data_IF_683441879672
#
_entry.id   IF_683441879672
#
_cell.length_a   1.000
_cell.length_b   1.000
_cell.length_c   1.000
_cell.angle_alpha   90.00
_cell.angle_beta   90.00
_cell.angle_gamma   90.00
#
_symmetry.space_group_name_H-M   'P 1'
#
loop_
_entity.id
_entity.type
_entity.pdbx_description
1 polymer ?
#
# COMPACT_ATOMS: atom_id res chain seq x y z
N UNK A 1 -44.69 45.38 -37.79
CA UNK A 1 -43.84 45.04 -37.66
C UNK A 1 -43.18 43.87 -36.74
N UNK A 2 -44.06 43.12 -36.50
CA UNK A 2 -43.43 41.90 -35.56
C UNK A 2 -43.24 40.63 -36.51
N UNK A 3 -44.33 40.27 -37.89
CA UNK A 3 -44.17 39.68 -38.20
C UNK A 3 -43.41 39.28 -39.41
N UNK A 4 -42.36 40.29 -39.86
CA UNK A 4 -41.37 39.77 -40.78
C UNK A 4 -40.20 39.77 -40.59
N UNK A 5 -39.57 39.78 -38.99
CA UNK A 5 -38.55 39.77 -38.48
C UNK A 5 -38.33 38.18 -38.04
N UNK A 6 -39.51 37.27 -37.67
CA UNK A 6 -39.52 36.14 -37.31
C UNK A 6 -39.82 35.66 -38.84
N UNK A 7 -39.57 35.88 -39.58
CA UNK A 7 -39.46 34.93 -40.51
C UNK A 7 -37.79 34.66 -41.62
N UNK A 8 -37.29 36.05 -41.24
CA UNK A 8 -35.71 36.27 -41.55
C UNK A 8 -34.73 35.22 -40.66
N UNK A 9 -35.71 35.04 -39.19
CA UNK A 9 -34.34 34.11 -38.29
C UNK A 9 -35.16 32.72 -38.48
N UNK A 10 -35.72 32.53 -39.08
CA UNK A 10 -36.54 31.31 -39.51
C UNK A 10 -35.19 30.62 -40.81
N UNK A 11 -35.12 31.74 -41.85
CA UNK A 11 -34.47 31.78 -42.63
C UNK A 11 -33.04 31.36 -42.77
N UNK A 12 -32.35 32.32 -42.01
CA UNK A 12 -30.75 31.71 -41.25
C UNK A 12 -30.96 30.97 -40.21
N UNK A 13 -31.88 30.47 -39.33
CA UNK A 13 -31.84 29.00 -38.99
C UNK A 13 -31.68 27.80 -39.66
N UNK A 14 -32.51 27.71 -41.03
CA UNK A 14 -32.52 26.30 -41.90
C UNK A 14 -31.49 26.46 -42.67
N UNK A 15 -30.26 27.57 -43.05
CA UNK A 15 -29.31 27.84 -43.32
C UNK A 15 -28.04 27.18 -42.82
N UNK A 16 -27.85 27.74 -41.46
CA UNK A 16 -26.94 26.77 -40.44
C UNK A 16 -27.52 25.72 -40.11
N UNK A 17 -28.69 24.72 -40.34
CA UNK A 17 -28.62 23.23 -40.10
C UNK A 17 -28.33 22.68 -41.05
N UNK A 18 -28.62 22.60 -42.26
CA UNK A 18 -28.22 22.33 -43.92
C UNK A 18 -26.44 22.45 -43.76
N UNK A 19 -25.83 23.70 -43.54
CA UNK A 19 -24.60 23.47 -43.29
C UNK A 19 -23.74 22.52 -42.44
N UNK A 20 -24.09 22.48 -41.19
CA UNK A 20 -23.55 21.33 -40.09
C UNK A 20 -24.25 20.27 -40.75
N UNK A 21 -25.14 19.80 -40.75
CA UNK A 21 -25.66 18.16 -41.64
C UNK A 21 -24.20 17.64 -42.85
N UNK A 22 -23.75 19.05 -43.56
CA UNK A 22 -22.76 18.65 -44.90
C UNK A 22 -21.59 18.10 -44.45
N UNK A 23 -21.48 19.06 -43.28
CA UNK A 23 -19.59 18.95 -42.60
C UNK A 23 -19.40 17.68 -41.97
N UNK A 24 -20.99 17.23 -40.94
CA UNK A 24 -20.98 15.98 -40.38
C UNK A 24 -20.50 14.64 -41.06
N UNK A 25 -21.33 14.53 -42.67
CA UNK A 25 -21.51 13.53 -44.01
C UNK A 25 -20.00 13.53 -44.29
N UNK A 26 -18.67 14.15 -43.39
CA UNK A 26 -17.35 13.98 -44.20
C UNK A 26 -16.24 13.17 -43.50
N UNK A 27 -16.52 13.43 -42.33
CA UNK A 27 -15.45 12.73 -41.29
C UNK A 27 -15.69 10.92 -41.49
N UNK A 28 -16.42 10.51 -42.13
CA UNK A 28 -17.12 9.37 -41.61
C UNK A 28 -15.98 7.99 -43.12
N UNK A 29 -15.01 8.77 -43.39
CA UNK A 29 -14.00 7.75 -44.35
C UNK A 29 -12.82 7.81 -44.24
N UNK A 30 -12.04 7.51 -42.98
CA UNK A 30 -11.39 7.38 -42.72
C UNK A 30 -11.01 6.77 -41.16
N UNK A 31 -11.56 5.62 -41.12
CA UNK A 31 -11.06 4.29 -40.30
C UNK A 31 -10.24 3.86 -40.58
N UNK A 32 -8.90 3.88 -40.92
CA UNK A 32 -7.53 3.64 -41.18
C UNK A 32 -7.51 2.66 -39.41
N UNK A 33 -7.73 1.07 -39.57
CA UNK A 33 -7.79 0.44 -38.83
C UNK A 33 -5.82 0.62 -38.29
N UNK A 34 -5.64 1.44 -37.67
CA UNK A 34 -4.68 1.09 -36.35
C UNK A 34 -5.34 0.67 -35.27
N UNK A 35 -4.79 -0.87 -35.42
CA UNK A 35 -4.87 -1.40 -33.94
C UNK A 35 -3.26 -1.06 -33.37
N UNK A 36 -3.34 -0.04 -33.31
CA UNK A 36 -2.27 0.51 -32.03
C UNK A 36 -3.05 -0.37 -30.39
N UNK A 37 -2.36 -2.10 -30.68
CA UNK A 37 -2.39 -2.90 -29.29
C UNK A 37 -1.87 -1.69 -28.27
N UNK A 38 -2.69 -0.85 -27.44
CA UNK A 38 -2.12 -0.23 -26.65
C UNK A 38 -1.94 -1.72 -25.48
N UNK A 39 -0.55 -2.09 -26.07
CA UNK A 39 -0.13 -3.45 -24.42
C UNK A 39 0.17 -2.17 -23.56
N UNK A 40 -0.65 -2.33 -22.74
CA UNK A 40 -0.92 -2.25 -21.29
C UNK A 40 0.18 -3.48 -21.29
N UNK A 41 0.98 -3.13 -20.75
CA UNK A 41 1.89 -4.12 -19.68
C UNK A 41 1.76 -4.11 -18.67
N UNK A 42 0.31 -5.25 -18.49
CA UNK A 42 0.19 -5.60 -17.70
C UNK A 42 1.37 -5.73 -16.29
N UNK A 43 1.77 -5.10 -16.07
CA UNK A 43 3.22 -5.34 -14.80
C UNK A 43 2.85 -6.43 -14.13
N UNK A 44 3.28 -7.74 -13.85
CA UNK A 44 3.41 -9.00 -13.54
C UNK A 44 3.21 -8.43 -12.42
N UNK A 45 2.44 -7.95 -11.57
CA UNK A 45 2.41 -8.32 -10.17
C UNK A 45 3.03 -9.36 -9.71
N UNK A 46 3.69 -9.14 -8.76
CA UNK A 46 4.84 -10.15 -7.89
C UNK A 46 4.14 -10.37 -6.36
N UNK A 47 4.41 -11.54 -6.15
CA UNK A 47 3.48 -11.43 -4.60
C UNK A 47 4.23 -12.20 -3.66
N UNK A 48 4.62 -11.91 -2.40
CA UNK A 48 5.19 -12.24 -1.41
C UNK A 48 4.17 -12.61 -0.04
N UNK A 49 4.42 -13.10 0.74
CA UNK A 49 3.58 -13.12 2.05
C UNK A 49 4.18 -12.29 2.72
N UNK A 50 2.86 -12.08 3.37
CA UNK A 50 3.30 -10.76 4.88
C UNK A 50 2.42 -11.28 6.29
N UNK A 51 3.13 -11.37 7.10
CA UNK A 51 1.86 -11.65 8.26
C UNK A 51 2.53 -10.43 9.51
N UNK A 52 1.61 -10.19 10.76
CA UNK A 52 1.96 -9.11 11.77
C UNK A 52 1.36 -9.87 12.87
N UNK A 53 2.56 -9.78 13.77
CA UNK A 53 2.09 -10.30 15.33
C UNK A 53 2.80 -10.11 15.78
N UNK A 54 1.69 -10.03 17.60
CA UNK A 54 2.52 -9.33 17.85
C UNK A 54 2.32 -10.24 19.68
N UNK A 55 2.25 -11.51 20.04
CA UNK A 55 1.91 -12.82 20.55
C UNK A 55 3.29 -12.16 22.20
N UNK A 56 4.51 -11.91 21.71
CA UNK A 56 5.74 -11.60 22.58
C UNK A 56 4.96 -10.82 23.61
N UNK A 57 4.15 -9.43 22.84
CA UNK A 57 3.44 -8.29 23.76
C UNK A 57 2.58 -8.97 25.01
N UNK A 58 1.48 -9.78 24.72
CA UNK A 58 0.59 -10.49 25.17
C UNK A 58 1.05 -11.66 26.29
N UNK A 59 2.37 -12.48 25.70
CA UNK A 59 2.99 -13.30 26.65
C UNK A 59 4.02 -12.51 27.62
N UNK A 60 4.44 -11.44 27.48
CA UNK A 60 5.19 -10.62 28.35
C UNK A 60 4.98 -10.41 30.15
N UNK A 61 3.69 -10.22 29.88
CA UNK A 61 3.17 -9.96 31.61
C UNK A 61 3.69 -8.34 31.41
N UNK A 62 4.11 -7.64 30.99
CA UNK A 62 4.36 -6.37 30.69
C UNK A 62 3.50 -5.23 30.07
N UNK A 63 2.52 -5.58 29.51
CA UNK A 63 1.38 -4.91 28.42
C UNK A 63 0.92 -4.15 29.24
N UNK A 64 0.60 -3.38 29.20
CA UNK A 64 -1.13 -2.40 30.28
C UNK A 64 -2.04 -3.19 29.88
N UNK A 65 -3.08 -3.09 30.66
CA UNK A 65 -4.01 -3.78 30.67
C UNK A 65 -5.03 -3.40 29.74
N UNK A 66 -5.05 -1.58 29.54
CA UNK A 66 -6.08 -1.41 28.51
C UNK A 66 -5.51 -1.68 27.43
N UNK A 67 -3.92 -1.86 26.91
CA UNK A 67 -3.44 -1.97 25.65
C UNK A 67 -3.62 -3.59 25.40
N UNK A 68 -4.02 -4.57 26.61
CA UNK A 68 -4.00 -5.60 26.30
C UNK A 68 -5.57 -6.09 25.32
N UNK A 69 -6.79 -5.46 26.13
CA UNK A 69 -8.08 -5.54 25.64
C UNK A 69 -8.15 -4.87 24.27
N UNK A 70 -7.43 -4.41 23.50
CA UNK A 70 -7.44 -3.74 22.22
C UNK A 70 -7.13 -4.61 21.20
N UNK A 71 -5.84 -5.34 21.51
CA UNK A 71 -5.37 -6.26 20.91
C UNK A 71 -6.08 -8.02 20.79
N UNK A 72 -5.67 -8.16 19.59
CA UNK A 72 -6.60 -9.45 18.90
C UNK A 72 -5.36 -10.72 20.58
N UNK A 73 -6.71 -11.93 20.37
CA UNK A 73 -6.51 -12.53 21.91
C UNK A 73 -5.28 -13.51 20.91
N UNK A 74 -4.98 -13.73 20.20
CA UNK A 74 -3.88 -14.55 19.23
C UNK A 74 -2.95 -14.12 19.22
N UNK A 75 -2.94 -12.97 19.08
CA UNK A 75 -1.37 -11.92 18.91
C UNK A 75 -1.53 -11.79 17.75
N UNK A 76 -2.51 -12.05 16.62
CA UNK A 76 -2.39 -11.69 14.94
C UNK A 76 -2.98 -10.52 14.63
N UNK A 77 -2.43 -9.49 14.07
CA UNK A 77 -2.81 -8.07 13.67
C UNK A 77 -3.27 -8.12 12.03
N UNK A 78 -2.04 -8.63 11.62
CA UNK A 78 -2.46 -9.05 10.39
C UNK A 78 -2.37 -10.43 9.67
N UNK A 79 -2.76 -11.31 9.26
CA UNK A 79 -3.21 -13.12 8.88
C UNK A 79 -2.34 -13.26 7.58
N UNK A 80 -0.94 -14.32 8.14
CA UNK A 80 -0.96 -14.87 7.10
C UNK A 80 -1.50 -15.16 5.74
N UNK A 81 -0.81 -14.25 4.71
CA UNK A 81 -1.42 -14.12 3.67
C UNK A 81 -0.36 -13.55 2.47
N UNK A 82 -0.95 -13.97 1.08
CA UNK A 82 -0.05 -13.79 -0.17
C UNK A 82 -0.83 -11.90 -0.55
N UNK A 83 0.30 -11.39 -0.92
CA UNK A 83 0.12 -10.17 -0.94
C UNK A 83 0.50 -9.47 -2.34
N UNK A 84 0.02 -8.65 -2.99
CA UNK A 84 0.93 -8.11 -4.42
C UNK A 84 1.84 -7.12 -3.98
N UNK A 85 2.75 -7.07 -4.56
CA UNK A 85 3.74 -5.90 -4.90
C UNK A 85 4.25 -5.40 -6.31
N UNK A 86 4.79 -4.68 -6.44
CA UNK A 86 5.28 -4.09 -7.83
C UNK A 86 6.93 -3.81 -7.49
N UNK A 87 7.78 -4.24 -8.41
CA UNK A 87 9.39 -3.91 -8.58
C UNK A 87 9.72 -3.22 -8.32
N UNK A 88 10.80 -3.03 -6.97
CA UNK A 88 10.87 -1.83 -6.09
C UNK A 88 10.47 -1.68 -5.10
N UNK A 89 9.22 -1.80 -4.67
CA UNK A 89 8.27 -1.81 -3.38
C UNK A 89 9.55 -2.98 -2.36
N UNK A 90 9.42 -1.76 -1.25
CA UNK A 90 10.39 -1.88 -0.29
C UNK A 90 9.40 -3.40 1.12
N UNK A 91 9.82 -3.99 1.85
CA UNK A 91 9.34 -3.89 2.79
C UNK A 91 8.27 -3.30 3.79
N UNK A 92 8.91 -2.01 3.65
CA UNK A 92 7.81 -1.02 4.50
C UNK A 92 6.98 -0.46 3.56
N UNK A 93 7.04 -0.73 2.05
CA UNK A 93 5.93 -0.25 0.96
C UNK A 93 4.81 -1.30 1.31
N UNK A 94 5.35 -2.59 1.10
CA UNK A 94 4.33 -3.32 1.61
C UNK A 94 3.47 -3.20 2.77
N UNK A 95 4.38 -3.11 3.56
CA UNK A 95 3.86 -3.53 5.47
C UNK A 95 3.09 -2.30 5.00
N UNK A 96 3.19 -0.82 4.80
CA UNK A 96 2.40 0.69 4.73
C UNK A 96 0.89 0.58 4.03
N UNK A 97 0.90 -0.22 2.56
CA UNK A 97 -0.10 -0.51 1.65
C UNK A 97 -0.75 -1.29 2.44
N UNK A 98 -0.56 -2.52 3.20
CA UNK A 98 -1.31 -3.82 3.68
C UNK A 98 -2.11 -3.18 5.09
N UNK A 99 -1.67 -2.21 5.76
CA UNK A 99 -2.05 -1.56 6.87
C UNK A 99 -3.05 -0.36 6.89
N UNK A 100 -2.81 0.01 5.66
CA UNK A 100 -4.04 0.95 4.90
C UNK A 100 -5.01 1.00 4.68
N UNK A 101 -4.88 -0.30 3.78
CA UNK A 101 -5.69 -1.28 3.10
C UNK A 101 -6.97 -1.98 4.18
N UNK A 102 -6.18 -2.52 4.81
CA UNK A 102 -7.26 -3.06 6.20
C UNK A 102 -7.59 -2.55 7.13
N UNK A 103 -7.21 -0.91 7.15
CA UNK A 103 -7.51 -0.41 8.09
C UNK A 103 -6.82 -0.55 9.55
N UNK A 104 -5.70 -1.11 9.51
CA UNK A 104 -4.73 -1.19 10.63
C UNK A 104 -4.24 0.05 10.95
N UNK A 105 -4.10 0.59 12.22
CA UNK A 105 -3.32 1.91 12.38
C UNK A 105 -1.69 1.52 12.54
N UNK A 106 -1.18 2.50 11.79
CA UNK A 106 -0.09 2.38 11.56
C UNK A 106 0.98 3.63 11.76
N UNK A 107 1.99 3.95 12.33
CA UNK A 107 2.88 4.98 12.86
C UNK A 107 4.50 5.06 12.25
N UNK A 108 4.72 5.25 11.41
CA UNK A 108 6.55 5.31 11.24
C UNK A 108 7.22 6.54 11.49
N UNK A 109 8.42 7.01 11.49
CA UNK A 109 9.22 7.93 11.49
C UNK A 109 10.33 8.38 10.74
N UNK A 110 10.95 8.70 10.11
CA UNK A 110 12.19 8.51 9.39
C UNK A 110 13.13 8.53 10.45
N UNK A 111 14.39 7.58 10.11
CA UNK A 111 15.50 7.55 11.26
C UNK A 111 16.47 8.40 10.40
N UNK A 112 17.33 9.67 10.87
CA UNK A 112 17.83 10.34 10.06
C UNK A 112 19.47 10.06 10.31
N UNK A 113 19.42 9.11 11.01
CA UNK A 113 20.91 8.06 11.19
C UNK A 113 21.12 7.14 10.30
N UNK A 114 20.01 6.34 10.11
CA UNK A 114 19.87 5.17 8.99
C UNK A 114 19.20 5.68 7.87
N UNK A 115 18.75 6.57 7.71
CA UNK A 115 18.24 6.98 6.31
C UNK A 115 16.82 5.86 5.75
N UNK A 116 16.40 5.76 7.06
CA UNK A 116 15.37 4.59 6.78
C UNK A 116 14.38 4.63 7.86
N UNK A 117 13.18 4.13 7.22
CA UNK A 117 11.69 4.37 7.86
C UNK A 117 11.86 3.17 9.58
N UNK A 118 11.53 3.99 10.48
CA UNK A 118 11.59 3.33 11.30
C UNK A 118 9.27 3.37 11.47
N UNK A 119 9.58 2.00 12.43
CA UNK A 119 7.95 1.48 13.09
C UNK A 119 7.94 1.76 13.78
N UNK A 120 6.71 2.84 14.52
CA UNK A 120 7.04 3.45 15.91
C UNK A 120 5.79 2.46 16.98
N UNK A 121 4.88 2.16 15.43
CA UNK A 121 3.55 1.40 15.88
C UNK A 121 2.61 0.59 14.85
N UNK A 122 1.96 -0.25 14.87
CA UNK A 122 0.91 -1.30 14.76
C UNK A 122 0.47 -1.49 15.46
N UNK A 123 -1.36 -1.56 14.81
CA UNK A 123 -2.50 -2.17 15.86
C UNK A 123 -2.66 -1.04 17.04
N UNK A 124 -2.27 0.05 17.08
CA UNK A 124 -1.84 0.50 18.70
C UNK A 124 -0.99 -0.06 19.77
N UNK A 125 -0.53 -0.84 19.20
CA UNK A 125 0.83 -1.21 20.35
C UNK A 125 2.10 -0.63 18.77
N UNK A 126 2.39 0.19 20.54
CA UNK A 126 4.26 1.13 19.88
C UNK A 126 5.22 0.49 20.74
N UNK A 127 6.34 0.70 19.94
CA UNK A 127 7.30 1.16 21.06
C UNK A 127 7.61 1.17 22.56
N UNK A 128 8.43 0.49 23.40
CA UNK A 128 8.61 0.65 24.78
C UNK A 128 6.74 0.40 25.56
N UNK A 129 5.98 -0.38 24.64
CA UNK A 129 4.36 -0.08 25.26
C UNK A 129 5.13 -1.88 26.38
N UNK A 130 6.11 -2.79 26.37
CA UNK A 130 6.38 -3.49 26.72
C UNK A 130 7.43 -3.30 27.65
N UNK A 131 7.97 -2.05 27.77
CA UNK A 131 9.38 -1.55 28.49
C UNK A 131 10.33 -1.23 27.51
N UNK A 132 11.49 -0.74 28.01
CA UNK A 132 12.69 0.06 26.83
C UNK A 132 13.54 -0.73 26.19
N UNK A 133 12.81 -2.01 25.92
CA UNK A 133 13.73 -3.07 24.82
C UNK A 133 12.47 -3.78 23.99
N UNK A 134 11.64 -3.42 23.92
CA UNK A 134 10.70 -3.57 23.17
C UNK A 134 10.03 -2.96 22.09
N UNK A 135 9.60 -3.39 21.02
CA UNK A 135 9.48 -2.73 19.55
C UNK A 135 9.50 -3.62 18.35
N UNK A 136 8.97 -3.15 17.36
CA UNK A 136 8.58 -3.49 15.82
C UNK A 136 9.72 -4.33 15.11
N UNK A 137 10.17 -5.34 15.31
CA UNK A 137 11.21 -5.80 14.35
C UNK A 137 10.64 -6.95 13.21
N UNK A 138 11.04 -6.75 11.54
CA UNK A 138 10.91 -7.56 10.46
C UNK A 138 11.65 -8.59 9.97
N UNK A 139 11.35 -10.03 9.57
CA UNK A 139 12.41 -10.54 8.95
C UNK A 139 11.90 -11.15 8.05
N UNK A 140 12.54 -11.56 7.05
CA UNK A 140 12.08 -12.09 5.50
C UNK A 140 12.98 -13.19 5.30
N UNK A 141 11.82 -14.32 5.17
CA UNK A 141 12.64 -15.91 5.02
C UNK A 141 13.45 -16.25 5.84
N UNK A 142 12.99 -16.38 7.04
CA UNK A 142 13.27 -16.58 8.72
C UNK A 142 14.71 -15.64 9.06
N UNK A 143 14.97 -14.90 7.87
CA UNK A 143 16.38 -14.08 8.61
C UNK A 143 15.89 -12.68 8.89
N UNK A 144 16.73 -12.10 9.78
CA UNK A 144 16.66 -10.85 10.24
C UNK A 144 17.61 -9.84 9.46
N UNK A 145 17.05 -8.89 8.07
CA UNK A 145 17.94 -8.23 8.09
C UNK A 145 18.35 -7.12 8.74
N UNK A 146 20.05 -6.84 8.61
CA UNK A 146 21.01 -5.66 8.90
C UNK A 146 20.65 -4.44 8.52
N UNK A 147 19.75 -4.10 7.22
CA UNK A 147 19.19 -3.36 6.58
C UNK A 147 17.43 -2.87 7.51
N UNK A 148 17.77 -1.45 6.91
CA UNK A 148 16.23 -1.17 7.45
C UNK A 148 15.49 -1.46 6.25
N UNK A 149 13.76 -1.38 7.04
CA UNK A 149 12.56 -2.24 6.10
C UNK A 149 12.38 -0.70 5.04
N UNK A 150 12.59 0.00 4.82
CA UNK A 150 12.65 1.00 3.55
C UNK A 150 13.69 0.39 2.56
N UNK A 151 15.00 0.12 2.54
CA UNK A 151 16.10 -0.29 1.91
C UNK A 151 16.48 -2.07 1.78
N UNK A 152 15.29 -2.56 2.24
CA UNK A 152 15.04 -4.37 1.77
C UNK A 152 14.10 -4.09 0.50
N UNK A 153 14.44 -4.00 -0.87
CA UNK A 153 13.51 -4.45 -1.58
C UNK A 153 12.67 -6.26 -2.00
N UNK A 154 11.66 -6.12 -1.98
CA UNK A 154 10.77 -7.40 -1.88
C UNK A 154 11.02 -7.81 -3.48
N UNK A 155 11.04 -9.01 -3.10
CA UNK A 155 10.98 -10.31 -4.31
C UNK A 155 9.84 -11.05 -3.91
N UNK A 156 9.79 -11.72 -5.39
CA UNK A 156 8.53 -13.18 -5.50
C UNK A 156 8.55 -13.77 -4.93
N UNK A 157 8.13 -14.37 -4.01
CA UNK A 157 7.90 -15.29 -2.45
C UNK A 157 8.34 -15.10 -1.52
N UNK A 158 9.38 -14.15 -1.12
CA UNK A 158 9.47 -13.90 -0.17
C UNK A 158 8.31 -13.77 1.16
N UNK A 159 8.50 -14.32 2.37
CA UNK A 159 7.91 -14.83 3.31
C UNK A 159 8.20 -13.47 4.49
N UNK A 160 7.84 -12.13 4.49
CA UNK A 160 7.53 -11.03 5.59
C UNK A 160 6.88 -11.20 6.47
N UNK A 161 7.66 -10.66 7.59
CA UNK A 161 7.17 -11.23 8.89
C UNK A 161 7.36 -9.94 9.83
N UNK A 162 6.24 -9.28 10.39
CA UNK A 162 6.70 -8.44 11.33
C UNK A 162 6.27 -8.81 13.03
N UNK A 163 7.15 -8.77 13.89
CA UNK A 163 6.90 -9.41 15.18
C UNK A 163 7.72 -8.24 15.89
N UNK A 164 6.57 -8.28 16.97
CA UNK A 164 6.75 -7.23 18.05
C UNK A 164 7.54 -8.17 19.49
N UNK A 165 8.64 -7.60 19.44
CA UNK A 165 9.42 -8.36 21.11
C UNK A 165 9.63 -7.34 21.51
N UNK A 166 10.04 -8.06 22.79
CA UNK A 166 10.15 -7.50 24.25
C UNK A 166 11.52 -7.47 24.88
N UNK A 167 12.53 -8.02 23.43
CA UNK A 167 13.70 -8.10 24.26
C UNK A 167 14.96 -8.05 23.21
N UNK A 168 14.96 -6.74 22.11
CA UNK A 168 15.51 -6.66 20.90
C UNK A 168 15.55 -8.06 20.06
N UNK A 169 14.50 -8.57 20.05
CA UNK A 169 14.24 -9.27 18.86
C UNK A 169 14.46 -10.79 19.45
N UNK A 170 15.50 -10.65 21.08
CA UNK A 170 15.41 -12.27 21.07
C UNK A 170 14.84 -13.33 21.41
N UNK A 171 13.95 -12.90 21.73
CA UNK A 171 12.59 -13.33 22.29
C UNK A 171 11.71 -13.93 20.70
N UNK A 172 11.83 -13.48 19.69
CA UNK A 172 11.56 -13.72 18.44
C UNK A 172 12.17 -14.34 17.85
N UNK A 173 13.77 -14.81 18.05
CA UNK A 173 14.96 -15.66 17.54
C UNK A 173 15.92 -15.19 16.67
N UNK A 174 15.81 -13.60 17.04
CA UNK A 174 17.20 -13.02 16.41
C UNK A 174 18.09 -13.15 17.41
N UNK A 175 19.49 -13.89 16.29
CA UNK A 175 20.63 -14.13 17.41
C UNK A 175 21.22 -12.69 17.49
N UNK A 176 22.14 -12.47 18.98
CA UNK A 176 22.25 -11.09 19.61
C UNK A 176 23.48 -10.61 18.64
N UNK A 177 23.81 -8.93 18.51
CA UNK A 177 24.67 -8.73 17.75
C UNK A 177 26.10 -9.39 18.21
N UNK A 178 26.42 -9.92 17.13
CA UNK A 178 28.01 -10.45 16.79
C UNK A 178 28.72 -9.08 16.92
N UNK A 179 29.34 -8.86 18.06
CA UNK A 179 30.30 -7.76 18.50
C UNK A 179 31.54 -8.21 17.17
#
# INVERSE_FOLDING_TARGET
MKKIERKWYSRKAAAVTAVCILLLAGIMTACGSSEEASKEVAAKSASCTLEVRCDMALESGKLDASKRRILPEDGVLFQSQEVAFVEGDTVYDVLQREMKEHKIHMESAENPVYESQYIEGIGNLYEFDCGDLSGWIYKVNDSFPEIGCSEYEVREGDHIQWLYSCDLGKDVGKEGWKK
#
